data_IF_299341621512
#
_entry.id   IF_299341621512
#
_cell.length_a   1.000
_cell.length_b   1.000
_cell.length_c   1.000
_cell.angle_alpha   90.00
_cell.angle_beta   90.00
_cell.angle_gamma   90.00
#
_symmetry.space_group_name_H-M   'P 1'
#
loop_
_entity.id
_entity.type
_entity.pdbx_description
1 polymer ?
#
# COMPACT_ATOMS: atom_id res chain seq x y z
N UNK A 1 -15.84 13.13 -0.85
CA UNK A 1 -16.22 11.91 -1.88
C UNK A 1 -17.02 10.62 -1.57
N UNK A 2 -17.90 10.39 -1.79
CA UNK A 2 -18.51 9.43 -1.33
C UNK A 2 -17.33 7.82 -1.41
N UNK A 3 -16.85 7.82 -2.57
CA UNK A 3 -16.08 6.18 -3.15
C UNK A 3 -14.83 6.30 -1.93
N UNK A 4 -14.22 7.81 -1.70
CA UNK A 4 -13.18 7.61 -0.55
C UNK A 4 -13.59 7.12 0.99
N UNK A 5 -14.81 6.98 1.14
CA UNK A 5 -15.04 6.65 2.36
C UNK A 5 -15.60 5.14 2.49
N UNK A 6 -16.06 4.74 1.01
CA UNK A 6 -16.41 3.26 1.42
C UNK A 6 -15.23 2.67 0.42
N UNK A 7 -14.02 2.99 0.15
CA UNK A 7 -12.54 2.97 0.07
C UNK A 7 -12.13 1.31 0.76
N UNK A 8 -12.25 -0.03 0.02
CA UNK A 8 -11.82 -1.12 0.62
C UNK A 8 -10.42 -1.65 1.49
N UNK A 9 -10.26 -1.92 2.38
CA UNK A 9 -9.18 -2.36 3.18
C UNK A 9 -8.12 -2.98 2.15
N UNK A 10 -6.86 -3.45 1.10
CA UNK A 10 -6.67 -4.26 0.68
C UNK A 10 -5.60 -4.71 0.85
N UNK A 11 -5.56 -6.30 0.89
CA UNK A 11 -4.47 -6.98 1.25
C UNK A 11 -2.55 -6.27 0.88
N UNK A 12 -1.81 -7.08 1.47
CA UNK A 12 -0.42 -6.86 0.86
C UNK A 12 -0.48 -7.46 -0.32
N UNK A 13 -0.81 -8.57 -0.29
CA UNK A 13 -1.25 -9.15 -2.17
C UNK A 13 -2.24 -8.70 -2.66
N UNK A 14 -2.69 -8.16 -2.51
CA UNK A 14 -3.61 -6.96 -3.65
C UNK A 14 -2.67 -5.88 -4.11
N UNK A 15 -1.87 -5.63 -2.86
CA UNK A 15 -1.83 -4.15 -3.13
C UNK A 15 -0.39 -4.34 -4.04
N UNK A 16 0.30 -5.69 -3.46
CA UNK A 16 1.56 -6.38 -4.43
C UNK A 16 1.32 -6.32 -6.12
N UNK A 17 0.08 -7.04 -6.49
CA UNK A 17 -0.49 -7.29 -7.84
C UNK A 17 -0.79 -5.88 -8.44
N UNK A 18 -1.44 -4.68 -7.86
CA UNK A 18 -2.23 -3.82 -8.29
C UNK A 18 -1.01 -3.04 -8.84
N UNK A 19 0.09 -3.48 -7.96
CA UNK A 19 1.72 -2.05 -8.14
C UNK A 19 2.27 -2.69 -9.38
N UNK A 20 1.79 -4.63 -9.43
CA UNK A 20 2.99 -5.00 -10.47
C UNK A 20 4.36 -5.08 -9.80
N UNK A 21 4.45 -5.60 -8.40
CA UNK A 21 5.59 -5.75 -7.24
C UNK A 21 5.30 -7.67 -6.91
N UNK A 22 6.60 -7.55 -6.60
CA UNK A 22 6.25 -8.86 -5.23
C UNK A 22 6.09 -8.57 -3.88
N UNK A 23 5.49 -9.70 -3.21
CA UNK A 23 5.13 -8.90 -2.04
C UNK A 23 6.28 -9.11 -1.31
N UNK A 24 7.28 -9.75 -1.86
CA UNK A 24 8.91 -8.86 -0.42
C UNK A 24 8.99 -7.63 -0.94
N UNK A 25 8.81 -7.04 -2.39
CA UNK A 25 8.97 -5.89 -2.26
C UNK A 25 8.48 -4.82 -1.18
N UNK A 26 6.86 -5.07 -0.94
CA UNK A 26 6.29 -4.34 -0.79
C UNK A 26 6.34 -4.61 1.52
N UNK A 27 7.02 -5.83 1.50
CA UNK A 27 7.24 -6.22 2.69
C UNK A 27 8.85 -5.00 3.35
N UNK A 28 9.53 -5.10 2.29
CA UNK A 28 10.81 -4.26 2.19
C UNK A 28 10.73 -2.64 2.51
N UNK A 29 9.41 -2.01 1.05
CA UNK A 29 9.26 -0.96 1.62
C UNK A 29 8.41 -0.51 3.32
N UNK A 30 7.95 -1.60 3.80
CA UNK A 30 6.98 -1.74 4.74
C UNK A 30 8.05 -0.54 5.84
N UNK A 31 9.12 -1.54 5.71
CA UNK A 31 10.77 -1.90 6.99
C UNK A 31 11.34 -0.17 6.12
N UNK A 32 11.54 -0.03 5.14
CA UNK A 32 12.25 1.04 4.39
C UNK A 32 11.51 2.19 3.88
N UNK A 33 10.97 2.12 4.10
CA UNK A 33 9.64 3.74 3.44
C UNK A 33 8.81 4.25 4.40
N UNK A 34 8.17 4.81 3.98
CA UNK A 34 7.09 4.94 4.92
C UNK A 34 5.80 4.74 3.50
N UNK A 35 5.94 4.15 3.37
CA UNK A 35 4.82 3.33 2.55
C UNK A 35 3.69 3.43 3.46
N UNK A 36 2.00 3.65 2.93
CA UNK A 36 1.29 3.90 3.97
C UNK A 36 0.23 2.46 4.28
N UNK A 37 0.74 2.05 5.25
CA UNK A 37 0.52 0.21 5.47
C UNK A 37 -0.20 0.78 7.09
N UNK A 38 -1.39 -0.16 6.95
CA UNK A 38 -1.72 -0.06 8.35
C UNK A 38 -2.16 -1.61 8.93
N UNK A 39 -1.35 -1.84 10.12
CA UNK A 39 -1.84 -3.04 10.65
C UNK A 39 -3.12 -3.41 11.41
N UNK A 40 -3.58 -4.34 11.04
CA UNK A 40 -5.01 -4.58 11.10
C UNK A 40 -4.85 -6.10 12.10
N UNK A 41 -4.93 -6.06 13.50
CA UNK A 41 -4.44 -7.77 14.04
C UNK A 41 -3.31 -7.77 13.44
N UNK A 42 -2.84 -9.05 12.80
CA UNK A 42 -1.35 -9.39 11.91
C UNK A 42 -1.91 -9.24 11.18
N UNK A 43 -2.26 -8.72 10.17
CA UNK A 43 -2.00 -8.22 8.63
C UNK A 43 -2.18 -7.02 8.34
N UNK A 44 -1.11 -6.29 7.33
CA UNK A 44 -0.82 -4.94 7.04
C UNK A 44 -2.29 -5.51 5.90
N UNK A 45 -2.56 -3.63 6.00
CA UNK A 45 -3.31 -3.69 5.06
C UNK A 45 -3.14 -2.15 4.45
N UNK A 46 -3.80 -1.97 3.24
CA UNK A 46 -3.27 -0.59 2.52
C UNK A 46 -4.68 0.03 2.04
N UNK A 47 -5.08 1.01 1.81
CA UNK A 47 -5.92 2.03 0.60
C UNK A 47 -5.13 2.67 -0.27
N UNK A 48 -5.87 1.86 -1.54
CA UNK A 48 -5.07 2.10 -2.67
C UNK A 48 -4.74 3.54 -3.45
N UNK A 49 -5.67 4.74 -2.86
CA UNK A 49 -6.02 6.16 -2.84
C UNK A 49 -4.52 6.32 -2.07
N UNK A 50 -4.59 6.18 -0.81
CA UNK A 50 -3.12 5.97 -0.31
C UNK A 50 -1.60 5.68 -1.04
N UNK A 51 -1.77 4.82 -1.56
CA UNK A 51 -0.39 3.78 -2.33
C UNK A 51 -0.39 5.00 -3.26
N UNK A 52 -1.42 5.35 -4.12
CA UNK A 52 -1.25 6.15 -5.03
C UNK A 52 -0.64 7.54 -5.15
N UNK A 53 -0.83 7.58 -4.20
CA UNK A 53 -0.23 9.19 -3.68
C UNK A 53 1.10 9.11 -3.62
N UNK A 54 1.43 7.92 -2.92
CA UNK A 54 2.50 7.97 -1.97
C UNK A 54 3.83 7.79 -2.84
N UNK A 55 2.87 7.20 -4.02
CA UNK A 55 4.16 5.93 -5.42
C UNK A 55 4.06 7.46 -6.06
N UNK A 56 3.49 8.20 -6.51
CA UNK A 56 3.19 9.62 -7.63
C UNK A 56 4.36 10.58 -6.43
N UNK A 57 4.57 10.21 -5.44
CA UNK A 57 5.69 11.26 -5.01
C UNK A 57 6.92 10.92 -5.20
N UNK A 58 6.87 9.51 -5.97
CA UNK A 58 8.58 9.47 -6.09
C UNK A 58 9.08 8.59 -4.50
N UNK A 59 8.70 8.39 -3.62
CA UNK A 59 9.25 7.76 -2.70
C UNK A 59 9.54 6.61 -3.05
N UNK A 60 8.52 5.57 -3.87
CA UNK A 60 8.80 4.07 -4.23
C UNK A 60 10.38 3.84 -5.06
N UNK A 61 10.83 5.20 -5.32
CA UNK A 61 11.52 4.79 -6.29
C UNK A 61 13.14 4.38 -6.08
N UNK A 62 13.32 4.24 -4.56
CA UNK A 62 14.14 3.82 -3.78
C UNK A 62 14.85 2.70 -3.92
#
# INVERSE_FOLDING_TARGET
NMSEKNEKWSSLEETAEYLGVTKDTIRSWIKKTDIPAHKVGRLWKFKFSEVDEWVKSGKSAL
#
